data_IF_890145983899
#
_entry.id   IF_890145983899
#
_cell.length_a   1.000
_cell.length_b   1.000
_cell.length_c   1.000
_cell.angle_alpha   90.00
_cell.angle_beta   90.00
_cell.angle_gamma   90.00
#
_symmetry.space_group_name_H-M   'P 1'
#
loop_
_entity.id
_entity.type
_entity.pdbx_description
1 polymer ?
#
# COMPACT_ATOMS: atom_id res chain seq x y z
N UNK A 1 -7.42 -13.67 21.66
CA UNK A 1 -6.88 -14.56 20.19
C UNK A 1 -6.98 -13.12 19.16
N UNK A 2 -5.56 -12.39 19.34
CA UNK A 2 -5.49 -12.12 18.66
C UNK A 2 -5.24 -12.63 16.93
N UNK A 3 -5.95 -11.87 16.31
CA UNK A 3 -6.69 -12.21 14.82
C UNK A 3 -4.87 -11.12 14.04
N UNK A 4 -4.16 -12.64 14.08
CA UNK A 4 -2.88 -12.32 12.76
C UNK A 4 -3.58 -11.78 11.79
N UNK A 5 -3.18 -10.44 11.02
CA UNK A 5 -3.29 -9.61 10.21
C UNK A 5 -3.20 -10.68 8.81
N UNK A 6 -4.35 -10.41 7.99
CA UNK A 6 -4.58 -11.24 7.05
C UNK A 6 -3.72 -10.62 6.37
N UNK A 7 -2.64 -11.37 5.65
CA UNK A 7 -1.71 -10.82 4.75
C UNK A 7 -2.43 -10.88 3.60
N UNK A 8 -2.72 -9.47 3.00
CA UNK A 8 -3.26 -9.23 1.56
C UNK A 8 -2.74 -9.45 1.02
N UNK A 9 -2.58 -10.86 -0.10
CA UNK A 9 -1.86 -10.97 -1.00
C UNK A 9 -2.67 -10.64 -2.39
N UNK A 10 -2.24 -9.27 -3.02
CA UNK A 10 -3.12 -8.73 -4.16
C UNK A 10 -2.57 -10.08 -5.13
N UNK A 11 -3.83 -10.22 -5.47
CA UNK A 11 -3.41 -10.55 -7.26
C UNK A 11 -3.63 -9.66 -8.21
N UNK A 12 -2.71 -9.78 -8.65
CA UNK A 12 -3.03 -8.29 -10.06
C UNK A 12 -4.77 -8.51 -11.12
N UNK A 13 -5.33 -8.96 -10.90
CA UNK A 13 -7.00 -8.78 -10.73
C UNK A 13 -7.31 -7.88 -9.68
N UNK A 14 -6.89 -8.41 -8.11
CA UNK A 14 -7.22 -7.48 -7.35
C UNK A 14 -6.97 -5.91 -7.40
N UNK A 15 -5.82 -5.13 -7.76
CA UNK A 15 -5.18 -4.45 -8.43
C UNK A 15 -6.03 -3.70 -9.04
N UNK A 16 -6.50 -4.28 -10.27
CA UNK A 16 -7.34 -3.00 -10.97
C UNK A 16 -8.79 -3.07 -10.26
N UNK A 17 -9.26 -3.83 -9.45
CA UNK A 17 -10.42 -3.66 -8.64
C UNK A 17 -10.29 -1.97 -7.73
N UNK A 18 -8.89 -2.35 -7.15
CA UNK A 18 -9.07 -0.73 -6.19
C UNK A 18 -9.49 0.05 -6.68
N UNK A 19 -9.31 0.86 -8.26
CA UNK A 19 -9.65 1.83 -8.47
C UNK A 19 -11.22 1.96 -8.45
N UNK A 20 -11.84 0.89 -8.97
CA UNK A 20 -13.59 1.24 -8.45
C UNK A 20 -13.95 1.22 -6.74
N UNK A 21 -13.23 0.86 -6.29
CA UNK A 21 -13.06 0.71 -4.51
C UNK A 21 -13.11 1.84 -3.97
N UNK A 22 -11.81 2.77 -4.82
CA UNK A 22 -11.56 4.20 -4.41
C UNK A 22 -12.42 5.32 -5.16
N UNK A 23 -13.33 4.61 -6.11
CA UNK A 23 -14.21 5.74 -6.40
C UNK A 23 -15.65 5.50 -5.58
N UNK A 24 -15.84 4.46 -5.34
CA UNK A 24 -16.77 4.35 -4.40
C UNK A 24 -16.95 4.74 -3.35
N UNK A 25 -15.79 4.98 -2.93
CA UNK A 25 -15.25 5.51 -1.53
C UNK A 25 -15.62 7.39 -1.24
N UNK A 26 -15.17 7.37 -3.05
CA UNK A 26 -14.93 8.99 -3.08
C UNK A 26 -16.83 9.51 -2.80
N UNK A 27 -17.47 8.21 -3.66
CA UNK A 27 -19.50 8.58 -3.76
C UNK A 27 -19.62 8.64 -2.76
N UNK A 28 -19.87 7.21 -2.02
CA UNK A 28 -20.18 6.97 -0.31
C UNK A 28 -19.68 8.16 0.50
N UNK A 29 -18.92 8.62 0.34
CA UNK A 29 -18.15 9.77 1.80
C UNK A 29 -18.79 11.34 0.88
N UNK A 30 -19.34 11.66 -0.13
CA UNK A 30 -19.38 12.73 -0.79
C UNK A 30 -18.19 13.51 -0.76
N UNK A 31 -16.61 13.02 -0.78
CA UNK A 31 -15.78 14.24 -0.60
C UNK A 31 -15.29 14.66 -1.87
N UNK A 32 -16.48 15.19 -2.37
CA UNK A 32 -16.32 16.43 -3.29
C UNK A 32 -15.18 16.56 -4.44
N UNK A 33 -14.41 15.50 -4.15
CA UNK A 33 -13.24 15.27 -4.87
C UNK A 33 -13.21 13.95 -6.37
N UNK A 34 -12.49 13.96 -6.71
CA UNK A 34 -12.52 12.83 -8.16
C UNK A 34 -10.79 12.48 -8.13
N UNK A 35 -10.60 11.03 -8.17
CA UNK A 35 -9.80 10.20 -8.23
C UNK A 35 -9.34 10.78 -9.75
N UNK A 36 -7.83 11.33 -9.49
CA UNK A 36 -7.49 11.98 -10.98
C UNK A 36 -7.06 10.98 -12.23
N UNK A 37 -7.31 11.58 -13.45
CA UNK A 37 -7.01 10.72 -14.95
C UNK A 37 -5.80 10.23 -14.89
N UNK A 38 -5.72 8.62 -15.04
CA UNK A 38 -4.45 7.74 -15.56
C UNK A 38 -3.86 7.79 -14.01
N UNK A 39 -4.78 7.97 -13.04
CA UNK A 39 -4.29 7.56 -11.94
C UNK A 39 -3.93 5.46 -11.89
N UNK A 40 -2.51 4.85 -11.32
CA UNK A 40 -2.92 3.50 -11.01
C UNK A 40 -3.05 3.63 -9.64
N UNK A 41 -3.80 2.84 -8.96
CA UNK A 41 -4.19 2.49 -7.34
C UNK A 41 -3.66 1.57 -7.04
N UNK A 42 -2.42 1.84 -6.28
CA UNK A 42 -1.74 -0.09 -5.85
C UNK A 42 -1.78 -0.58 -4.36
N UNK A 43 -1.94 0.10 -3.61
CA UNK A 43 -2.28 -0.09 -2.38
C UNK A 43 -3.71 0.40 -1.36
N UNK A 44 -4.75 -0.48 -0.86
CA UNK A 44 -5.53 -0.26 0.18
C UNK A 44 -5.29 -0.53 1.38
N UNK A 45 -5.23 0.09 2.15
CA UNK A 45 -5.62 -0.04 3.66
C UNK A 45 -7.08 -0.27 4.32
N UNK A 46 -7.57 -1.64 4.86
CA UNK A 46 -8.72 -1.86 5.39
C UNK A 46 -9.95 -1.14 4.28
N UNK A 47 -9.38 -1.03 3.25
CA UNK A 47 -10.91 -0.11 1.93
C UNK A 47 -11.06 1.05 2.61
N UNK A 48 -9.84 1.34 3.59
CA UNK A 48 -10.47 3.27 4.35
C UNK A 48 -9.61 3.99 3.25
N UNK A 49 -8.00 3.36 3.52
CA UNK A 49 -7.13 4.00 2.76
C UNK A 49 -6.55 3.43 1.23
N UNK A 50 -6.42 4.96 0.69
CA UNK A 50 -5.83 4.05 -0.90
C UNK A 50 -4.77 4.77 -1.30
N UNK A 51 -3.66 4.04 -1.73
CA UNK A 51 -2.54 5.00 -2.08
C UNK A 51 -2.44 4.57 -3.88
N UNK A 52 -2.03 5.86 -4.51
CA UNK A 52 -2.07 5.94 -6.07
C UNK A 52 -0.65 6.63 -6.43
N UNK A 53 -0.56 6.99 -7.65
CA UNK A 53 0.10 7.20 -8.35
C UNK A 53 -0.43 7.72 -9.97
N UNK A 54 -0.02 9.21 -10.74
CA UNK A 54 -0.53 9.46 -12.10
C UNK A 54 0.43 8.59 -12.86
N UNK A 55 0.25 8.28 -13.83
CA UNK A 55 0.86 7.54 -15.13
C UNK A 55 0.65 8.85 -16.06
N UNK A 56 2.34 9.50 -15.59
CA UNK A 56 2.46 10.46 -16.69
C UNK A 56 3.71 10.53 -17.43
N UNK A 57 4.28 9.20 -17.19
CA UNK A 57 5.51 9.01 -17.84
C UNK A 57 6.58 9.10 -17.21
N UNK A 58 6.76 9.79 -15.96
CA UNK A 58 7.69 9.48 -15.11
C UNK A 58 7.83 8.36 -14.48
N UNK A 59 9.46 7.74 -14.98
CA UNK A 59 9.36 6.15 -14.04
C UNK A 59 9.36 5.96 -12.44
N UNK A 60 9.49 7.32 -11.82
CA UNK A 60 9.87 7.34 -10.51
C UNK A 60 8.79 8.31 -9.91
N UNK A 61 7.29 8.09 -9.88
CA UNK A 61 5.86 8.83 -9.82
C UNK A 61 5.60 9.45 -8.83
N UNK A 62 5.47 10.68 -8.43
CA UNK A 62 4.82 10.82 -6.60
C UNK A 62 3.76 9.74 -6.19
N UNK A 63 3.89 9.68 -5.38
CA UNK A 63 2.37 9.45 -4.49
C UNK A 63 1.53 9.99 -4.07
N UNK A 64 0.53 9.71 -3.72
CA UNK A 64 -0.47 10.29 -3.40
C UNK A 64 -1.37 9.19 -2.65
N UNK A 65 -2.17 9.85 -1.52
CA UNK A 65 -2.84 9.07 -0.46
C UNK A 65 -4.54 9.98 -0.28
N UNK A 66 -5.25 9.21 -0.52
CA UNK A 66 -6.57 9.11 0.00
C UNK A 66 -7.32 8.42 1.13
N UNK A 67 -7.82 8.96 2.11
CA UNK A 67 -7.85 8.53 3.37
C UNK A 67 -10.10 8.55 3.58
N UNK A 68 -10.53 8.06 4.23
CA UNK A 68 -12.33 7.90 4.65
C UNK A 68 -11.84 9.02 5.34
N UNK A 69 -13.24 10.09 5.16
CA UNK A 69 -13.42 11.38 6.04
C UNK A 69 -12.56 12.61 5.34
N UNK A 70 -11.41 11.90 4.47
CA UNK A 70 -10.95 13.42 4.15
C UNK A 70 -11.07 13.79 2.35
N UNK A 71 -11.64 15.15 2.44
CA UNK A 71 -11.91 15.63 1.34
C UNK A 71 -11.19 16.18 0.41
N UNK A 72 -9.44 15.98 1.09
CA UNK A 72 -8.73 16.01 -0.25
C UNK A 72 -7.41 15.01 -0.47
N UNK A 73 -6.87 15.10 -1.31
CA UNK A 73 -5.65 14.31 -1.86
C UNK A 73 -4.58 14.59 -1.37
N UNK A 74 -4.01 13.97 -0.11
CA UNK A 74 -2.31 14.11 0.34
C UNK A 74 -1.29 13.64 -0.83
N UNK A 75 -0.88 14.88 -0.67
CA UNK A 75 0.62 14.28 -1.75
C UNK A 75 1.81 13.68 -0.59
N UNK A 76 1.81 12.96 -0.30
CA UNK A 76 2.97 12.31 0.58
C UNK A 76 4.55 12.32 0.61
N UNK A 77 4.18 13.31 -0.44
CA UNK A 77 6.02 14.18 -1.09
C UNK A 77 6.98 13.00 -1.27
N UNK A 78 6.72 11.97 -1.48
CA UNK A 78 7.67 11.02 -1.89
C UNK A 78 7.62 10.47 -3.30
N UNK A 79 8.00 10.10 -3.80
CA UNK A 79 8.34 9.35 -4.93
C UNK A 79 8.06 7.87 -4.82
N UNK A 80 7.64 7.18 -5.87
CA UNK A 80 7.22 5.55 -5.65
C UNK A 80 8.44 5.11 -4.64
N UNK A 81 9.67 5.06 -5.41
CA UNK A 81 11.02 4.26 -5.10
C UNK A 81 11.17 4.81 -2.94
N UNK A 82 10.91 6.04 -2.82
CA UNK A 82 11.10 6.44 -1.24
C UNK A 82 9.96 6.14 -0.46
N UNK A 83 8.92 6.00 -1.40
CA UNK A 83 7.69 5.60 -0.67
C UNK A 83 7.89 3.95 0.07
N UNK A 84 8.33 3.02 -1.19
CA UNK A 84 8.60 1.58 -0.61
C UNK A 84 9.65 1.30 0.27
N UNK A 85 10.87 2.32 0.21
CA UNK A 85 11.85 2.10 1.05
C UNK A 85 11.63 2.61 2.49
N UNK A 86 10.79 3.37 2.45
CA UNK A 86 10.12 3.93 3.70
C UNK A 86 9.27 2.74 4.09
N UNK A 87 8.48 2.20 3.73
CA UNK A 87 7.63 0.90 3.93
C UNK A 87 8.92 -0.11 4.64
N UNK A 88 9.70 -0.40 3.69
CA UNK A 88 10.45 -1.19 3.98
C UNK A 88 11.40 -1.03 5.33
N UNK A 89 11.74 -0.16 5.99
CA UNK A 89 12.40 0.80 7.18
C UNK A 89 11.27 0.08 7.93
N UNK A 90 10.28 0.86 7.83
CA UNK A 90 8.97 0.68 8.84
C UNK A 90 8.88 -0.48 9.13
N UNK A 91 8.61 -1.87 8.25
CA UNK A 91 8.67 -2.96 9.05
C UNK A 91 9.84 -3.50 9.21
N UNK A 92 10.89 -3.25 9.45
CA UNK A 92 12.04 -3.51 10.22
C UNK A 92 12.09 -2.77 11.53
N UNK A 93 11.36 -1.55 11.91
CA UNK A 93 11.40 -1.06 13.06
C UNK A 93 10.18 -2.03 14.18
N UNK A 94 9.07 -2.50 13.15
CA UNK A 94 8.28 -3.34 14.06
C UNK A 94 8.37 -4.88 14.58
N UNK A 95 10.37 -4.95 14.05
CA UNK A 95 10.88 -6.08 14.19
C UNK A 95 11.51 -6.49 15.79
N UNK A 96 12.04 -4.94 16.54
CA UNK A 96 12.85 -5.01 17.41
C UNK A 96 12.18 -5.59 19.03
N UNK A 97 11.28 -6.69 18.38
CA UNK A 97 11.22 -7.74 19.56
C UNK A 97 10.98 -9.59 19.25
N UNK A 98 11.40 -9.96 18.69
CA UNK A 98 11.62 -11.47 18.69
C UNK A 98 11.35 -11.79 16.91
N UNK A 99 11.86 -11.27 15.96
CA UNK A 99 12.03 -11.16 14.50
C UNK A 99 12.98 -12.54 14.16
N UNK A 100 12.33 -13.24 13.56
CA UNK A 100 12.86 -14.30 12.53
C UNK A 100 13.51 -14.16 10.98
N UNK A 101 14.23 -14.42 10.33
CA UNK A 101 14.79 -14.00 9.20
C UNK A 101 14.57 -15.50 8.13
N UNK A 102 13.81 -15.46 7.24
CA UNK A 102 13.38 -16.24 5.88
C UNK A 102 14.30 -16.42 5.00
N UNK A 103 14.78 -16.96 4.20
CA UNK A 103 15.65 -17.63 2.80
C UNK A 103 15.44 -18.75 2.64
N UNK A 104 15.63 -18.69 1.22
CA UNK A 104 14.73 -19.96 0.33
C UNK A 104 16.44 -20.67 0.01
N UNK A 105 16.91 -21.77 0.41
CA UNK A 105 18.15 -22.57 0.13
C UNK A 105 18.38 -23.32 -1.14
N UNK A 106 17.31 -23.65 -1.93
CA UNK A 106 17.59 -24.61 -3.06
C UNK A 106 16.41 -25.79 -2.66
N UNK A 107 16.19 -26.00 -1.48
CA UNK A 107 15.24 -27.31 -1.15
C UNK A 107 14.11 -26.74 -0.18
N UNK A 108 14.28 -25.47 0.18
CA UNK A 108 12.41 -25.16 0.80
C UNK A 108 12.73 -23.43 1.68
N UNK A 109 12.10 -22.97 2.36
CA UNK A 109 11.89 -21.87 2.92
C UNK A 109 12.49 -22.43 4.43
N UNK A 110 13.49 -21.78 4.97
CA UNK A 110 13.89 -21.92 6.15
C UNK A 110 14.18 -20.61 6.96
N UNK A 111 13.59 -21.03 7.76
CA UNK A 111 13.01 -19.82 9.49
C UNK A 111 14.03 -19.73 10.43
N UNK A 112 14.77 -18.81 10.84
CA UNK A 112 15.67 -18.82 12.01
C UNK A 112 15.57 -17.67 12.96
N UNK A 113 15.93 -17.53 13.99
CA UNK A 113 15.66 -16.31 14.71
C UNK A 113 16.91 -15.49 14.45
N UNK A 114 16.50 -14.03 14.00
CA UNK A 114 17.38 -13.38 14.31
C UNK A 114 18.25 -13.06 15.38
N UNK A 115 19.28 -13.32 15.22
CA UNK A 115 20.49 -13.25 16.37
C UNK A 115 20.89 -12.08 17.11
#
# INVERSE_FOLDING_TARGET
MGKLGSTLILSYPDILNLRDSLDNLIEEEELGIRTPKKSFVFSSFDELIFDFFICNGNPDPVVYRIDEGRSHIEDRGSTFTDYFFRLIETCDKSKSNGAFKYYWNGEGVIKEPFK
#
